data_IF_855134025678
#
_entry.id   IF_855134025678
#
_cell.length_a   1.000
_cell.length_b   1.000
_cell.length_c   1.000
_cell.angle_alpha   90.00
_cell.angle_beta   90.00
_cell.angle_gamma   90.00
#
_symmetry.space_group_name_H-M   'P 1'
#
loop_
_entity.id
_entity.type
_entity.pdbx_description
1 polymer ?
#
# COMPACT_ATOMS: atom_id res chain seq x y z
N UNK A 1 -47.30 63.14 45.87
CA UNK A 1 -45.66 63.93 45.20
C UNK A 1 -45.71 64.50 43.75
N UNK A 2 -44.93 65.37 43.72
CA UNK A 2 -45.33 66.05 42.52
C UNK A 2 -43.54 66.19 42.09
N UNK A 3 -43.46 66.43 40.66
CA UNK A 3 -44.62 67.34 39.61
C UNK A 3 -43.87 66.74 38.45
N UNK A 4 -44.36 66.39 37.31
CA UNK A 4 -44.15 66.62 35.95
C UNK A 4 -43.13 66.58 35.13
N UNK A 5 -43.16 66.33 33.81
CA UNK A 5 -42.61 66.23 32.57
C UNK A 5 -41.27 67.34 32.29
N UNK A 6 -40.25 67.21 31.63
CA UNK A 6 -39.66 68.07 31.48
C UNK A 6 -38.21 67.80 30.49
N UNK A 7 -38.28 68.58 29.20
CA UNK A 7 -37.23 67.73 27.93
C UNK A 7 -36.60 69.65 27.71
N UNK A 8 -35.50 69.36 27.61
CA UNK A 8 -33.98 70.36 27.14
C UNK A 8 -32.84 69.83 27.14
N UNK A 9 -32.42 69.49 25.69
CA UNK A 9 -32.02 70.30 24.83
C UNK A 9 -30.29 70.98 25.00
N UNK A 10 -29.42 70.25 24.49
CA UNK A 10 -28.29 71.57 23.84
C UNK A 10 -26.87 71.49 23.99
N UNK A 11 -26.32 70.92 22.69
CA UNK A 11 -24.76 71.49 22.64
C UNK A 11 -23.40 71.23 23.76
N UNK A 12 -22.44 71.17 23.53
CA UNK A 12 -21.76 71.18 22.37
C UNK A 12 -20.77 70.02 21.58
N UNK A 13 -19.92 70.27 20.68
CA UNK A 13 -19.11 69.41 20.10
C UNK A 13 -17.57 69.86 20.57
N UNK A 14 -16.50 69.24 20.92
CA UNK A 14 -15.29 69.21 21.29
C UNK A 14 -14.34 69.02 20.11
N UNK A 15 -13.68 69.54 18.89
CA UNK A 15 -13.31 68.76 17.91
C UNK A 15 -11.77 68.71 18.41
N UNK A 16 -11.59 66.91 18.19
CA UNK A 16 -10.37 66.22 18.15
C UNK A 16 -10.88 66.05 16.41
N UNK A 17 -9.66 66.71 15.21
CA UNK A 17 -9.63 66.38 14.34
C UNK A 17 -8.80 64.80 13.95
N UNK A 18 -9.61 64.19 13.73
CA UNK A 18 -9.11 62.98 13.59
C UNK A 18 -8.24 62.77 11.80
N UNK A 19 -7.30 62.60 11.76
CA UNK A 19 -6.23 63.24 10.84
C UNK A 19 -6.79 61.80 9.55
N UNK A 20 -7.64 61.58 8.86
CA UNK A 20 -7.98 60.91 8.14
C UNK A 20 -6.95 60.57 7.20
N UNK A 21 -6.30 61.27 6.30
CA UNK A 21 -5.21 60.83 5.73
C UNK A 21 -3.80 59.66 6.29
N UNK A 22 -4.06 60.23 7.79
CA UNK A 22 -2.78 59.33 8.61
C UNK A 22 -3.18 57.88 8.83
N UNK A 23 -4.82 57.25 9.35
CA UNK A 23 -5.06 56.53 9.03
C UNK A 23 -5.28 55.27 7.83
N UNK A 24 -6.00 56.52 7.00
CA UNK A 24 -5.98 55.25 5.05
C UNK A 24 -4.39 54.95 5.06
N UNK A 25 -3.53 55.89 5.36
CA UNK A 25 -2.07 55.86 5.05
C UNK A 25 -1.45 53.85 5.90
N UNK A 26 -1.85 54.16 7.10
CA UNK A 26 -2.10 52.87 7.77
C UNK A 26 -2.76 51.78 7.83
N UNK A 27 -3.44 52.03 7.13
CA UNK A 27 -4.55 50.85 6.37
C UNK A 27 -3.98 50.21 5.66
N UNK A 28 -3.95 51.27 4.32
CA UNK A 28 -3.03 50.92 3.32
C UNK A 28 -1.36 50.14 3.70
N UNK A 29 -1.09 50.16 4.01
CA UNK A 29 0.37 49.72 4.57
C UNK A 29 -0.02 48.18 5.33
N UNK A 30 -0.69 48.49 5.95
CA UNK A 30 -1.34 46.96 6.83
C UNK A 30 -1.93 46.29 5.56
N UNK A 31 -3.05 46.11 4.72
CA UNK A 31 -3.18 45.67 3.17
C UNK A 31 -2.42 45.09 2.54
N UNK A 32 -1.12 46.10 2.06
CA UNK A 32 -0.40 45.93 1.41
C UNK A 32 0.69 44.46 1.65
N UNK A 33 0.76 44.97 3.08
CA UNK A 33 2.19 43.67 3.76
C UNK A 33 0.83 42.18 3.17
N UNK A 34 0.18 42.45 4.01
CA UNK A 34 -0.60 41.07 3.99
C UNK A 34 -0.71 40.53 2.43
N UNK A 35 -0.88 40.79 1.68
CA UNK A 35 -1.47 40.66 0.27
C UNK A 35 -0.66 40.01 -0.55
N UNK A 36 0.73 40.37 0.10
CA UNK A 36 2.25 39.77 -0.42
C UNK A 36 2.56 38.51 0.34
N UNK A 37 2.48 38.54 1.55
CA UNK A 37 2.58 37.29 2.53
C UNK A 37 1.79 35.94 2.00
N UNK A 38 0.66 35.62 1.40
CA UNK A 38 0.11 34.90 0.85
C UNK A 38 0.76 34.04 0.35
N UNK A 39 1.08 34.45 -1.45
CA UNK A 39 1.44 34.00 -2.64
C UNK A 39 2.67 33.59 -2.32
N UNK A 40 3.72 34.42 -1.71
CA UNK A 40 4.91 33.58 -0.83
C UNK A 40 4.57 32.29 -0.41
N UNK A 41 3.88 32.33 0.76
CA UNK A 41 4.05 30.93 1.24
C UNK A 41 3.22 29.90 0.54
N UNK A 42 2.29 30.34 -0.79
CA UNK A 42 1.90 28.77 -1.37
C UNK A 42 3.06 28.56 -2.71
N UNK A 43 4.10 29.48 -2.90
CA UNK A 43 5.22 29.08 -3.95
C UNK A 43 6.21 28.33 -2.94
N UNK A 44 6.32 28.24 -1.49
CA UNK A 44 7.30 27.70 -1.18
C UNK A 44 6.86 25.83 -0.92
N UNK A 45 5.05 25.60 -0.83
CA UNK A 45 4.62 24.56 -0.67
C UNK A 45 4.68 23.23 -1.63
N UNK A 46 4.97 24.50 -3.27
CA UNK A 46 4.64 24.00 -4.55
C UNK A 46 6.39 23.83 -4.54
N UNK A 47 7.29 23.80 -3.95
CA UNK A 47 8.71 23.40 -4.52
C UNK A 47 9.50 22.70 -3.57
N UNK A 48 8.50 21.76 -2.92
CA UNK A 48 9.08 20.41 -1.83
C UNK A 48 9.32 19.50 -2.66
N UNK A 49 10.52 19.31 -3.30
CA UNK A 49 10.58 17.74 -4.22
C UNK A 49 9.90 16.92 -3.70
N UNK A 50 8.87 16.64 -4.33
CA UNK A 50 7.83 15.15 -4.16
C UNK A 50 9.27 14.42 -4.42
N UNK A 51 10.42 13.98 -3.47
CA UNK A 51 11.45 12.62 -3.50
C UNK A 51 10.29 11.31 -3.70
N UNK A 52 10.55 11.52 -4.73
CA UNK A 52 10.00 9.81 -5.18
C UNK A 52 10.40 8.82 -4.13
N UNK A 53 9.91 8.28 -3.21
CA UNK A 53 10.53 7.15 -1.87
C UNK A 53 10.46 6.26 -3.16
N UNK A 54 12.11 5.76 -3.28
CA UNK A 54 12.67 4.74 -3.40
C UNK A 54 11.63 3.83 -2.69
N UNK A 55 10.39 3.27 -2.69
CA UNK A 55 9.76 2.28 -1.96
C UNK A 55 11.00 0.84 -3.07
N UNK A 56 12.12 0.44 -2.11
CA UNK A 56 11.96 -0.80 -2.26
C UNK A 56 10.61 -1.56 -2.11
N UNK A 57 10.38 -2.40 -3.16
CA UNK A 57 8.83 -2.89 -2.87
C UNK A 57 8.79 -3.96 -1.67
N UNK A 58 8.48 -3.21 -0.84
CA UNK A 58 8.20 -3.88 0.64
C UNK A 58 7.33 -4.98 0.70
N UNK A 59 7.09 -6.01 -0.49
CA UNK A 59 6.48 -6.97 -0.55
C UNK A 59 7.14 -8.02 -1.01
N UNK A 60 8.41 -8.10 -1.21
CA UNK A 60 9.08 -9.13 -1.58
C UNK A 60 10.42 -9.86 -0.23
N UNK A 61 9.55 -10.88 -0.08
CA UNK A 61 10.29 -11.88 1.16
C UNK A 61 11.57 -12.32 1.09
N UNK A 62 11.25 -13.29 -0.40
CA UNK A 62 12.42 -14.24 -0.75
C UNK A 62 12.10 -14.32 -1.95
N UNK A 63 13.18 -14.81 -2.84
CA UNK A 63 13.78 -15.47 -4.46
C UNK A 63 14.38 -16.18 -4.71
N UNK A 64 14.00 -17.19 -5.35
CA UNK A 64 14.95 -18.17 -5.80
C UNK A 64 14.92 -18.56 -6.64
N UNK A 65 15.80 -19.30 -7.68
CA UNK A 65 15.79 -20.14 -9.00
C UNK A 65 16.14 -21.30 -9.24
N UNK A 66 15.23 -21.96 -10.07
CA UNK A 66 15.66 -23.52 -10.45
C UNK A 66 15.28 -23.70 -11.60
N UNK A 67 16.52 -24.74 -12.08
CA UNK A 67 16.58 -24.94 -13.61
C UNK A 67 15.75 -26.61 -13.46
N UNK A 68 14.78 -26.15 -14.34
CA UNK A 68 13.67 -27.57 -14.40
C UNK A 68 13.81 -27.74 -15.94
N UNK A 69 13.91 -28.63 -16.21
CA UNK A 69 14.32 -29.46 -17.67
C UNK A 69 15.45 -27.93 -18.18
N UNK A 70 15.31 -27.77 -19.39
CA UNK A 70 16.35 -26.87 -20.03
C UNK A 70 15.79 -25.16 -19.75
N UNK A 71 14.56 -25.27 -18.96
CA UNK A 71 14.08 -23.91 -18.60
C UNK A 71 14.47 -23.29 -17.24
N UNK A 72 14.60 -21.72 -16.97
CA UNK A 72 15.25 -21.28 -15.98
C UNK A 72 13.52 -21.00 -15.41
N UNK A 73 13.59 -21.45 -14.21
CA UNK A 73 12.16 -21.18 -13.32
C UNK A 73 12.36 -20.62 -11.83
N UNK A 74 11.92 -19.24 -11.92
CA UNK A 74 12.20 -18.17 -10.89
C UNK A 74 10.47 -18.14 -9.71
N UNK A 75 10.58 -18.80 -8.24
CA UNK A 75 9.67 -18.05 -7.35
C UNK A 75 10.21 -16.76 -6.61
N UNK A 76 9.41 -16.35 -6.24
CA UNK A 76 8.83 -15.30 -5.23
C UNK A 76 7.96 -15.38 -4.48
N UNK A 77 8.81 -14.91 -3.55
CA UNK A 77 7.41 -15.51 -2.39
C UNK A 77 7.67 -13.88 -2.08
N UNK A 78 6.01 -13.81 -1.67
CA UNK A 78 6.14 -12.22 -1.47
C UNK A 78 6.06 -12.05 0.73
N UNK A 79 5.61 -10.75 0.79
CA UNK A 79 5.67 -10.55 2.17
C UNK A 79 4.25 -11.30 2.71
N UNK A 80 4.17 -12.53 3.07
CA UNK A 80 2.37 -12.87 3.25
C UNK A 80 1.68 -12.18 4.45
N UNK A 81 2.32 -11.41 5.10
CA UNK A 81 1.64 -10.55 6.19
C UNK A 81 0.50 -9.24 5.23
N UNK A 82 1.52 -9.11 4.51
CA UNK A 82 0.84 -7.20 3.60
C UNK A 82 0.64 -7.49 2.70
N UNK A 83 0.87 -8.70 1.73
CA UNK A 83 0.53 -8.42 0.46
C UNK A 83 0.78 -10.23 0.02
N UNK A 84 0.07 -11.16 0.15
CA UNK A 84 0.29 -12.30 0.12
C UNK A 84 0.24 -13.04 -0.91
N UNK A 85 1.54 -13.19 -1.80
CA UNK A 85 1.11 -13.49 -3.07
C UNK A 85 2.69 -14.45 -3.50
N UNK A 86 2.60 -15.33 -4.23
CA UNK A 86 3.31 -16.07 -4.60
C UNK A 86 3.63 -15.75 -6.00
N UNK A 87 4.72 -15.63 -6.81
CA UNK A 87 4.86 -15.10 -7.94
C UNK A 87 5.90 -16.33 -8.70
N UNK A 88 5.32 -17.21 -9.34
CA UNK A 88 6.20 -18.29 -10.60
C UNK A 88 6.45 -17.66 -11.76
N UNK A 89 7.94 -17.58 -12.11
CA UNK A 89 7.96 -17.50 -13.32
C UNK A 89 8.88 -18.62 -14.29
N UNK A 90 8.71 -18.13 -15.74
CA UNK A 90 9.30 -19.06 -16.46
C UNK A 90 10.29 -17.96 -17.51
N UNK A 91 11.65 -18.52 -17.42
CA UNK A 91 12.42 -17.55 -18.28
C UNK A 91 13.19 -18.48 -19.60
N UNK A 92 12.97 -18.18 -20.46
CA UNK A 92 14.09 -19.02 -21.77
C UNK A 92 15.05 -18.65 -21.58
N UNK A 93 15.94 -19.42 -21.83
CA UNK A 93 17.76 -20.11 -21.95
C UNK A 93 18.07 -20.06 -23.46
N UNK A 94 19.11 -19.29 -23.99
CA UNK A 94 19.74 -18.44 -23.41
C UNK A 94 19.29 -16.74 -23.61
N UNK A 95 17.98 -16.56 -24.07
CA UNK A 95 17.59 -15.04 -24.49
C UNK A 95 17.35 -14.49 -23.28
N UNK A 96 17.05 -15.09 -21.81
CA UNK A 96 16.91 -14.85 -20.50
C UNK A 96 15.17 -13.85 -20.88
N UNK A 97 14.47 -13.67 -21.27
CA UNK A 97 13.27 -12.94 -21.65
C UNK A 97 12.22 -14.31 -20.96
N UNK A 98 11.38 -13.42 -20.23
CA UNK A 98 10.20 -14.30 -19.87
C UNK A 98 9.67 -14.49 -20.23
N UNK A 99 9.09 -15.78 -20.10
CA UNK A 99 7.72 -16.76 -21.38
C UNK A 99 6.36 -16.53 -20.40
N UNK A 100 6.61 -17.11 -19.39
CA UNK A 100 5.62 -16.88 -18.49
C UNK A 100 5.75 -16.59 -17.01
N UNK A 101 4.49 -16.06 -16.40
CA UNK A 101 4.36 -15.32 -15.42
C UNK A 101 3.04 -15.89 -14.74
N UNK A 102 2.99 -16.45 -13.40
CA UNK A 102 1.92 -16.56 -12.70
C UNK A 102 2.02 -16.06 -11.22
N UNK A 103 0.66 -15.49 -11.13
CA UNK A 103 0.40 -15.14 -9.41
C UNK A 103 -0.16 -16.11 -8.93
N UNK A 104 0.14 -16.46 -7.76
CA UNK A 104 -0.64 -17.67 -6.88
C UNK A 104 -0.98 -16.68 -5.88
N UNK A 105 -2.66 -16.39 -5.46
CA UNK A 105 -3.21 -15.12 -4.68
C UNK A 105 -4.18 -16.29 -3.71
N UNK A 106 -4.55 -17.36 -4.65
CA UNK A 106 -5.01 -18.64 -4.35
C UNK A 106 -4.65 -19.55 -4.70
N UNK A 107 -5.47 -20.36 -4.12
CA UNK A 107 -4.64 -22.53 -4.01
C UNK A 107 -6.69 -22.53 -4.04
N UNK A 108 -6.76 -24.18 -5.22
CA UNK A 108 -8.06 -25.01 -5.03
C UNK A 108 -7.32 -26.62 -3.94
N UNK A 109 -7.89 -26.32 -3.03
CA UNK A 109 -8.03 -27.51 -2.43
C UNK A 109 -9.31 -28.32 -2.08
N UNK A 110 -9.48 -29.57 -2.30
CA UNK A 110 -10.15 -30.47 -1.95
C UNK A 110 -11.88 -29.98 -2.89
N UNK A 111 -11.72 -28.93 -3.99
CA UNK A 111 -13.09 -28.17 -4.60
C UNK A 111 -13.24 -26.84 -4.03
N UNK A 112 -12.77 -26.56 -2.62
CA UNK A 112 -12.70 -25.34 -2.41
C UNK A 112 -11.28 -24.43 -2.76
N UNK A 113 -12.00 -23.06 -3.29
CA UNK A 113 -11.06 -21.97 -3.52
C UNK A 113 -10.33 -21.00 -2.07
N UNK A 114 -9.37 -21.50 -1.43
CA UNK A 114 -8.76 -20.63 -0.42
C UNK A 114 -7.72 -19.83 -1.34
N UNK A 115 -8.38 -18.58 -1.10
CA UNK A 115 -8.00 -17.11 -1.38
C UNK A 115 -7.21 -16.14 -0.30
N UNK A 116 -5.84 -15.94 -0.67
CA UNK A 116 -4.83 -15.60 0.45
C UNK A 116 -5.46 -14.15 0.98
N UNK A 117 -6.58 -13.50 0.08
CA UNK A 117 -7.39 -12.30 1.16
C UNK A 117 -8.44 -12.73 2.08
N UNK A 118 -8.86 -13.90 2.06
CA UNK A 118 -9.91 -14.14 2.96
C UNK A 118 -9.41 -15.30 4.05
N UNK A 119 -8.42 -15.05 4.57
CA UNK A 119 -7.80 -15.89 5.68
C UNK A 119 -7.54 -14.84 6.37
N UNK A 120 -7.13 -15.24 7.59
CA UNK A 120 -6.34 -14.64 8.78
C UNK A 120 -5.00 -14.61 8.98
N UNK A 121 -4.45 -15.45 8.10
CA UNK A 121 -3.01 -15.53 7.89
C UNK A 121 -3.11 -16.65 6.99
N UNK A 122 -1.92 -16.51 6.13
CA UNK A 122 -0.99 -17.39 5.13
C UNK A 122 0.39 -17.47 5.33
N UNK A 123 1.07 -18.59 5.37
CA UNK A 123 2.37 -18.63 5.78
C UNK A 123 3.07 -19.52 4.66
N UNK A 124 4.32 -19.33 4.05
CA UNK A 124 5.32 -19.73 3.59
C UNK A 124 6.31 -20.88 4.51
N UNK A 125 6.10 -22.61 4.33
CA UNK A 125 6.90 -22.95 5.56
C UNK A 125 7.92 -23.37 4.52
N UNK A 126 7.93 -23.54 3.23
CA UNK A 126 9.22 -24.59 2.58
C UNK A 126 8.49 -24.59 1.48
N UNK A 127 9.47 -24.15 0.30
CA UNK A 127 9.51 -24.05 -1.03
C UNK A 127 10.88 -24.56 -1.60
N UNK A 128 10.48 -25.36 -2.94
CA UNK A 128 12.26 -25.41 -3.60
C UNK A 128 11.23 -26.58 -5.09
N UNK A 129 12.50 -27.37 -5.45
CA UNK A 129 12.14 -28.34 -6.39
C UNK A 129 12.17 -29.83 -5.88
N UNK A 130 10.92 -30.30 -6.59
CA UNK A 130 11.04 -31.54 -6.51
C UNK A 130 10.87 -32.75 -7.71
N UNK A 131 12.28 -32.78 -8.05
CA UNK A 131 11.97 -33.64 -9.72
C UNK A 131 12.38 -32.53 -10.86
N UNK A 132 10.91 -32.50 -10.96
CA UNK A 132 11.13 -31.65 -12.49
C UNK A 132 9.59 -30.73 -12.46
N UNK A 133 8.65 -30.43 -10.96
CA UNK A 133 8.04 -29.97 -10.52
C UNK A 133 8.96 -28.51 -9.57
N UNK A 134 7.76 -27.66 -9.06
CA UNK A 134 8.25 -26.73 -7.99
C UNK A 134 7.67 -27.18 -7.03
N UNK A 135 7.67 -26.86 -5.76
CA UNK A 135 6.77 -27.10 -4.61
C UNK A 135 6.76 -25.52 -3.56
N UNK A 136 5.48 -25.53 -2.84
CA UNK A 136 6.01 -24.84 -1.83
C UNK A 136 4.81 -25.31 -0.48
N UNK A 137 4.75 -25.18 0.56
CA UNK A 137 3.92 -25.66 1.44
C UNK A 137 3.87 -24.52 2.18
N UNK A 138 2.45 -24.59 2.22
CA UNK A 138 1.53 -23.29 3.30
C UNK A 138 0.82 -23.69 4.15
N UNK A 139 1.17 -22.91 5.56
CA UNK A 139 0.04 -22.92 6.20
C UNK A 139 -0.79 -22.00 6.02
N UNK A 140 -2.46 -22.19 6.01
CA UNK A 140 -3.12 -21.32 5.77
C UNK A 140 -4.32 -21.04 7.00
N UNK A 141 -4.65 -20.13 7.29
CA UNK A 141 -5.28 -20.48 9.15
C UNK A 141 -6.39 -19.48 8.15
N UNK A 142 -7.64 -20.11 8.73
CA UNK A 142 -8.90 -19.54 8.35
C UNK A 142 -9.50 -18.40 9.31
N UNK A 143 -10.32 -17.59 8.51
CA UNK A 143 -10.99 -16.80 9.67
C UNK A 143 -11.77 -17.02 10.67
N UNK A 144 -12.46 -18.37 10.55
CA UNK A 144 -13.43 -18.55 11.47
C UNK A 144 -12.75 -20.19 12.42
N UNK A 145 -11.50 -21.00 11.91
CA UNK A 145 -11.25 -22.08 12.32
C UNK A 145 -10.04 -22.49 12.77
N UNK A 146 -9.50 -23.22 12.59
CA UNK A 146 -8.29 -23.63 12.29
C UNK A 146 -6.95 -23.28 11.56
N UNK A 147 -5.87 -23.82 10.84
CA UNK A 147 -5.13 -23.64 10.03
C UNK A 147 -4.91 -24.92 9.36
N UNK A 148 -4.46 -25.40 8.33
CA UNK A 148 -4.02 -26.42 7.35
C UNK A 148 -2.99 -26.18 7.07
N UNK A 149 -2.06 -27.42 6.96
CA UNK A 149 -1.11 -27.12 6.52
C UNK A 149 -1.43 -27.76 4.86
N UNK A 150 -0.66 -27.29 3.55
CA UNK A 150 -0.90 -27.24 2.33
C UNK A 150 0.28 -27.64 1.20
N UNK A 151 0.83 -28.59 1.08
CA UNK A 151 1.56 -29.06 0.00
C UNK A 151 1.27 -28.56 -1.67
N UNK A 152 1.72 -28.09 -1.97
CA UNK A 152 1.21 -27.46 -3.32
C UNK A 152 2.37 -27.78 -4.40
N UNK A 153 2.20 -28.92 -5.76
CA UNK A 153 3.23 -28.83 -6.46
C UNK A 153 2.72 -27.99 -8.27
N UNK A 154 3.44 -27.22 -8.87
CA UNK A 154 3.77 -26.41 -9.72
C UNK A 154 4.28 -27.36 -11.18
N UNK A 155 3.35 -27.73 -11.96
CA UNK A 155 3.78 -28.18 -12.90
C UNK A 155 4.07 -27.04 -14.41
N UNK A 156 5.13 -27.92 -14.91
CA UNK A 156 5.46 -26.98 -16.38
C UNK A 156 5.19 -27.77 -17.44
N UNK A 157 4.60 -26.93 -18.87
CA UNK A 157 4.39 -27.78 -19.62
C UNK A 157 4.63 -27.00 -20.58
N UNK A 158 5.62 -27.49 -22.00
CA UNK A 158 6.20 -26.47 -22.57
C UNK A 158 6.79 -24.56 -22.52
N UNK A 159 7.35 -25.00 -20.81
CA UNK A 159 7.36 -23.62 -20.21
C UNK A 159 5.90 -22.86 -19.65
N UNK A 160 4.63 -23.11 -19.98
CA UNK A 160 3.92 -22.67 -19.92
C UNK A 160 3.17 -23.30 -17.79
N UNK A 161 3.08 -22.47 -16.86
CA UNK A 161 3.01 -22.84 -15.63
C UNK A 161 1.86 -23.50 -15.43
N UNK A 162 1.03 -24.30 -14.89
CA UNK A 162 0.07 -24.95 -14.63
C UNK A 162 -0.50 -24.12 -13.78
N UNK A 163 -1.40 -25.15 -13.15
CA UNK A 163 -2.44 -24.36 -11.96
C UNK A 163 -1.78 -25.46 -10.71
N UNK A 164 -1.56 -24.60 -9.70
CA UNK A 164 -0.62 -25.65 -8.46
C UNK A 164 -1.70 -26.89 -8.38
N UNK A 165 -1.35 -28.12 -8.43
CA UNK A 165 -2.09 -28.85 -7.62
C UNK A 165 -1.50 -29.46 -6.40
N UNK A 166 -2.65 -28.97 -5.10
CA UNK A 166 -2.72 -29.05 -3.40
C UNK A 166 -3.33 -29.53 -3.05
N UNK A 167 -2.63 -30.05 -2.26
CA UNK A 167 -3.42 -31.33 -0.93
C UNK A 167 -2.73 -31.14 0.46
N UNK A 168 -3.77 -31.58 1.41
CA UNK A 168 -2.92 -31.21 2.81
C UNK A 168 -2.20 -32.19 3.32
N UNK A 169 -1.19 -31.48 3.89
CA UNK A 169 0.03 -31.83 4.03
C UNK A 169 0.14 -32.85 5.61
N UNK A 170 0.34 -34.32 5.52
CA UNK A 170 0.15 -35.01 6.64
C UNK A 170 1.16 -34.78 7.28
N UNK A 171 0.79 -35.04 8.78
CA UNK A 171 2.12 -34.77 9.69
C UNK A 171 2.42 -36.08 9.96
N UNK A 172 3.74 -36.32 9.44
CA UNK A 172 4.72 -37.90 9.53
C UNK A 172 4.69 -37.63 11.20
N UNK A 173 3.77 -38.18 11.83
CA UNK A 173 4.09 -38.42 13.65
C UNK A 173 6.08 -39.25 13.02
N UNK A 174 6.94 -38.35 13.82
CA UNK A 174 8.66 -38.88 14.39
C UNK A 174 8.47 -40.21 15.67
N UNK A 175 8.12 -41.26 15.33
CA UNK A 175 8.36 -42.12 16.18
C UNK A 175 9.85 -41.80 16.88
#
# INVERSE_FOLDING_TARGET
MLLIIEKAVGKNIANKSCDVRKVQALLMFSIVKRTYLLPILMCIVFLIPSSAYAELPASLSSVSSYRINEQLVRIAIHNMEINPLIEVDTIDTPSYRLNDSKKINSILLDKEVLAFSDSAGVFVEDYGKRGTKLFFVLDYFYLQSGSVLVDCEVSFNKGKIMQPECSVKEYEEVE
#
